data_IF_090696906463
#
_entry.id   IF_090696906463
#
_cell.length_a   1.000
_cell.length_b   1.000
_cell.length_c   1.000
_cell.angle_alpha   90.00
_cell.angle_beta   90.00
_cell.angle_gamma   90.00
#
_symmetry.space_group_name_H-M   'P 1'
#
loop_
_entity.id
_entity.type
_entity.pdbx_description
1 polymer ?
#
# COMPACT_ATOMS: atom_id res chain seq x y z
N UNK A 1 17.58 -7.42 -13.29
CA UNK A 1 17.64 -8.22 -11.81
C UNK A 1 17.52 -9.59 -12.57
N UNK A 2 18.46 -10.88 -12.49
CA UNK A 2 18.06 -12.02 -13.17
C UNK A 2 16.83 -12.66 -12.35
N UNK A 3 16.13 -13.22 -14.08
CA UNK A 3 15.08 -13.99 -13.50
C UNK A 3 14.88 -14.66 -12.36
N UNK A 4 13.73 -14.92 -11.74
CA UNK A 4 13.47 -15.68 -10.57
C UNK A 4 13.77 -17.16 -10.56
N UNK A 5 13.42 -17.53 -11.45
CA UNK A 5 14.12 -19.21 -11.81
C UNK A 5 15.13 -19.58 -12.25
N UNK A 6 16.22 -18.38 -11.90
CA UNK A 6 17.66 -18.89 -12.19
C UNK A 6 18.72 -18.72 -11.08
N UNK A 7 17.89 -18.19 -9.57
CA UNK A 7 18.87 -18.21 -8.38
C UNK A 7 18.27 -19.25 -8.00
N UNK A 8 17.83 -20.39 -8.25
CA UNK A 8 17.95 -21.73 -7.70
C UNK A 8 18.78 -22.53 -7.45
N UNK A 9 19.68 -22.45 -9.03
CA UNK A 9 20.78 -22.93 -10.02
C UNK A 9 22.01 -22.88 -9.95
N UNK A 10 22.28 -21.94 -9.43
CA UNK A 10 23.45 -20.82 -10.19
C UNK A 10 24.75 -20.98 -9.06
N UNK A 11 25.23 -22.28 -9.34
CA UNK A 11 26.70 -22.23 -8.14
C UNK A 11 27.04 -21.29 -7.52
N UNK A 12 27.67 -20.42 -8.18
CA UNK A 12 28.57 -19.20 -8.26
C UNK A 12 27.83 -18.48 -7.54
N UNK A 13 26.08 -17.84 -7.47
CA UNK A 13 25.46 -17.29 -6.65
C UNK A 13 25.42 -18.19 -5.15
N UNK A 14 25.32 -18.97 -5.39
CA UNK A 14 25.66 -20.19 -3.89
C UNK A 14 26.59 -19.77 -3.29
N UNK A 15 27.53 -19.91 -4.18
CA UNK A 15 29.11 -20.04 -3.18
C UNK A 15 29.05 -18.91 -2.79
N UNK A 16 28.55 -17.39 -3.00
CA UNK A 16 28.37 -16.02 -3.23
C UNK A 16 27.56 -15.09 -1.66
N UNK A 17 26.37 -16.62 -1.42
CA UNK A 17 25.67 -16.54 -0.55
C UNK A 17 26.10 -17.14 1.02
N UNK A 18 27.21 -18.08 0.51
CA UNK A 18 27.89 -19.02 1.52
C UNK A 18 29.31 -18.16 1.84
N UNK A 19 29.56 -17.41 1.02
CA UNK A 19 30.95 -16.83 1.50
C UNK A 19 30.98 -15.72 1.85
N UNK A 20 29.82 -14.94 2.53
CA UNK A 20 29.71 -14.07 2.95
C UNK A 20 28.57 -14.19 4.45
N UNK A 21 29.21 -14.85 5.74
CA UNK A 21 28.53 -14.10 6.90
C UNK A 21 28.80 -13.11 7.13
N UNK A 22 28.02 -12.21 7.02
CA UNK A 22 27.83 -11.17 7.56
C UNK A 22 28.18 -11.14 9.19
N UNK A 23 29.13 -10.85 9.66
CA UNK A 23 29.85 -11.48 11.08
C UNK A 23 29.24 -9.88 11.82
N UNK A 24 28.05 -9.27 11.05
CA UNK A 24 27.37 -8.32 12.16
C UNK A 24 26.31 -8.40 13.23
N UNK A 25 26.66 -8.18 14.36
CA UNK A 25 25.40 -7.77 15.27
C UNK A 25 23.75 -7.73 14.76
N UNK A 26 22.85 -8.28 15.33
CA UNK A 26 21.75 -7.96 14.86
C UNK A 26 21.55 -6.58 14.59
N UNK A 27 22.18 -5.10 15.53
CA UNK A 27 21.65 -4.02 15.80
C UNK A 27 22.77 -3.39 14.79
N UNK A 28 23.85 -3.99 14.44
CA UNK A 28 24.33 -3.20 13.52
C UNK A 28 23.65 -3.45 11.82
N UNK A 29 23.37 -4.43 11.54
CA UNK A 29 22.54 -4.88 10.90
C UNK A 29 20.87 -4.16 10.56
N UNK A 30 20.63 -3.42 12.02
CA UNK A 30 19.23 -3.10 11.70
C UNK A 30 19.86 -1.50 11.05
N UNK A 31 20.95 -0.78 12.10
CA UNK A 31 21.03 0.39 11.88
C UNK A 31 21.76 0.87 10.38
N UNK A 32 22.14 -0.21 9.77
CA UNK A 32 23.43 0.13 8.89
C UNK A 32 22.18 0.00 7.68
N UNK A 33 21.71 -1.01 7.77
CA UNK A 33 20.61 -1.23 6.60
C UNK A 33 19.12 -0.64 6.48
N UNK A 34 18.75 -0.52 7.47
CA UNK A 34 17.41 0.02 7.69
C UNK A 34 17.41 1.57 8.06
N UNK A 35 17.92 1.91 8.94
CA UNK A 35 17.50 3.41 9.92
C UNK A 35 18.73 4.23 8.97
N UNK A 36 19.51 4.13 8.37
CA UNK A 36 20.56 4.71 7.14
C UNK A 36 20.52 4.59 6.50
N UNK A 37 19.40 3.92 5.33
CA UNK A 37 19.21 3.81 4.13
C UNK A 37 17.51 4.79 4.08
N UNK A 38 17.88 5.92 3.07
CA UNK A 38 16.47 6.48 2.97
C UNK A 38 16.09 6.25 1.74
N UNK A 39 16.05 5.31 1.16
CA UNK A 39 14.93 4.73 -0.34
C UNK A 39 14.41 3.63 1.00
N UNK A 40 14.51 3.34 2.38
CA UNK A 40 13.79 2.43 3.37
C UNK A 40 12.87 3.50 4.12
N UNK A 41 12.91 4.84 4.21
CA UNK A 41 12.56 5.75 4.74
C UNK A 41 11.33 6.03 3.87
N UNK A 42 11.83 6.34 2.44
CA UNK A 42 10.29 6.63 1.46
C UNK A 42 9.30 5.75 1.09
N UNK A 43 9.86 4.23 1.30
CA UNK A 43 8.83 3.13 1.25
C UNK A 43 8.33 3.03 2.51
N UNK A 44 8.40 3.31 3.61
CA UNK A 44 8.01 3.27 5.16
C UNK A 44 6.67 4.44 4.89
N UNK A 45 7.40 5.73 4.90
CA UNK A 45 6.42 6.66 4.84
C UNK A 45 5.37 6.30 3.62
N UNK A 46 5.42 5.76 2.27
CA UNK A 46 4.62 5.39 1.44
C UNK A 46 3.65 4.11 1.95
N UNK A 47 4.03 3.50 3.10
CA UNK A 47 3.36 2.05 3.19
C UNK A 47 2.59 2.74 4.49
N UNK A 48 2.71 3.62 5.25
CA UNK A 48 2.29 3.41 6.15
C UNK A 48 0.81 4.92 5.34
N UNK A 49 1.06 5.90 4.49
CA UNK A 49 0.29 6.52 3.79
C UNK A 49 -0.98 5.63 3.41
N UNK A 50 -0.99 4.62 2.43
CA UNK A 50 -1.29 3.95 2.05
C UNK A 50 -1.92 2.85 3.29
N UNK A 51 -1.92 2.46 4.30
CA UNK A 51 -2.48 2.08 5.34
C UNK A 51 -3.52 3.14 5.97
N UNK A 52 -3.10 4.22 6.25
CA UNK A 52 -4.39 5.09 6.38
C UNK A 52 -5.05 5.32 5.43
N UNK A 53 -4.99 5.06 4.12
CA UNK A 53 -6.33 5.41 3.45
C UNK A 53 -7.21 4.19 3.38
N UNK A 54 -6.36 2.37 3.50
CA UNK A 54 -6.85 1.47 3.16
C UNK A 54 -7.77 1.45 4.72
N UNK A 55 -7.37 2.00 5.81
CA UNK A 55 -8.24 1.66 6.72
C UNK A 55 -9.43 3.04 7.06
N UNK A 56 -9.04 3.90 6.47
CA UNK A 56 -10.36 4.83 5.94
C UNK A 56 -11.59 4.06 4.87
N UNK A 57 -11.07 3.65 4.06
CA UNK A 57 -11.53 3.06 2.84
C UNK A 57 -12.71 1.81 3.04
N UNK A 58 -11.80 0.68 4.11
CA UNK A 58 -12.47 -0.18 4.62
C UNK A 58 -13.16 0.32 5.85
N UNK A 59 -13.07 0.91 6.61
CA UNK A 59 -13.76 0.67 8.10
C UNK A 59 -14.86 2.19 7.99
N UNK A 60 -14.80 3.21 7.55
CA UNK A 60 -15.91 4.46 7.54
C UNK A 60 -16.94 3.63 6.45
N UNK A 61 -16.68 3.24 5.34
CA UNK A 61 -17.93 3.50 4.21
C UNK A 61 -18.84 2.96 5.10
N UNK A 62 -18.85 2.06 5.78
CA UNK A 62 -19.89 1.08 6.38
C UNK A 62 -20.60 2.29 7.41
N UNK A 63 -19.94 3.25 8.05
CA UNK A 63 -20.56 3.87 9.51
C UNK A 63 -21.45 4.98 8.37
N UNK A 64 -20.74 5.37 7.21
CA UNK A 64 -21.58 5.83 6.18
C UNK A 64 -22.75 6.13 5.96
N UNK A 65 -22.80 4.65 5.16
CA UNK A 65 -23.91 3.96 4.66
C UNK A 65 -25.27 4.21 5.59
N UNK A 66 -24.41 3.62 7.22
CA UNK A 66 -25.50 3.36 8.12
C UNK A 66 -26.43 4.42 8.49
N UNK A 67 -25.28 5.47 8.64
CA UNK A 67 -25.65 6.58 9.47
C UNK A 67 -26.75 7.64 8.37
N UNK A 68 -26.35 7.56 7.29
CA UNK A 68 -26.51 8.93 6.30
C UNK A 68 -27.57 8.07 5.34
N UNK A 69 -27.12 7.21 4.74
CA UNK A 69 -28.59 6.12 4.03
C UNK A 69 -29.68 5.06 4.69
N UNK A 70 -29.22 4.68 6.00
CA UNK A 70 -29.89 4.28 6.89
C UNK A 70 -30.10 2.92 6.26
N UNK A 71 -29.19 2.27 5.51
CA UNK A 71 -28.71 1.26 5.10
C UNK A 71 -28.41 -0.12 6.05
N UNK A 72 -29.19 -1.32 6.37
CA UNK A 72 -28.44 -2.50 7.37
C UNK A 72 -27.77 -2.40 7.52
N UNK A 73 -27.06 -2.74 8.32
CA UNK A 73 -25.76 -3.10 8.43
C UNK A 73 -24.87 -4.20 8.04
N UNK A 74 -26.25 -5.53 7.07
CA UNK A 74 -25.08 -6.11 6.03
C UNK A 74 -25.09 -5.48 4.95
N UNK A 75 -26.08 -4.92 4.61
CA UNK A 75 -25.66 -3.67 3.04
C UNK A 75 -24.92 -3.30 3.13
N UNK A 76 -24.66 -1.79 4.42
CA UNK A 76 -23.61 -1.24 4.61
C UNK A 76 -22.30 -2.03 4.29
N UNK A 77 -21.90 -3.71 5.00
CA UNK A 77 -21.00 -4.11 5.19
C UNK A 77 -20.37 -4.98 3.98
N UNK A 78 -21.60 -5.43 3.12
CA UNK A 78 -21.20 -5.61 1.78
C UNK A 78 -20.31 -4.75 0.81
N UNK A 79 -20.33 -3.53 0.82
CA UNK A 79 -19.34 -2.56 0.39
C UNK A 79 -17.38 -2.74 0.71
N UNK A 80 -17.87 -3.22 1.95
CA UNK A 80 -16.59 -3.84 2.39
C UNK A 80 -16.07 -5.09 1.45
N UNK A 81 -16.89 -5.65 1.18
CA UNK A 81 -16.90 -7.28 1.08
C UNK A 81 -16.21 -7.14 -0.78
N UNK A 82 -16.93 -6.20 -1.26
CA UNK A 82 -16.86 -6.18 -2.95
C UNK A 82 -15.00 -5.08 -2.73
N UNK A 83 -14.86 -4.20 -2.17
CA UNK A 83 -13.38 -3.70 -1.80
C UNK A 83 -12.40 -4.52 -1.29
N UNK A 84 -12.45 -5.49 -0.53
CA UNK A 84 -11.56 -6.87 -0.61
C UNK A 84 -11.20 -7.62 -1.75
N UNK A 85 -12.96 -8.08 -2.40
CA UNK A 85 -12.64 -8.92 -3.47
C UNK A 85 -12.22 -8.29 -4.68
N UNK A 86 -12.05 -6.70 -4.89
CA UNK A 86 -11.35 -6.10 -5.76
C UNK A 86 -10.09 -6.10 -5.35
N UNK A 87 -9.64 -6.07 -4.20
CA UNK A 87 -8.03 -5.78 -3.61
C UNK A 87 -7.28 -7.25 -3.79
N UNK A 88 -8.06 -8.06 -3.49
CA UNK A 88 -7.25 -9.64 -3.18
C UNK A 88 -7.19 -9.59 -5.37
N UNK A 89 -7.70 -9.05 -6.26
CA UNK A 89 -7.50 -9.22 -7.62
C UNK A 89 -6.38 -8.31 -7.79
N UNK A 90 -6.65 -7.13 -7.29
CA UNK A 90 -5.56 -5.98 -7.61
C UNK A 90 -4.40 -6.00 -7.14
N UNK A 91 -3.78 -6.98 -6.13
CA UNK A 91 -2.88 -7.12 -4.82
C UNK A 91 -2.46 -8.29 -6.33
N UNK A 92 -2.65 -9.52 -6.71
CA UNK A 92 -1.97 -10.28 -7.49
C UNK A 92 -2.02 -9.69 -8.66
N UNK A 93 -2.82 -9.08 -9.14
CA UNK A 93 -2.80 -8.54 -10.51
C UNK A 93 -1.12 -7.98 -10.67
N UNK A 94 -1.14 -7.03 -9.74
CA UNK A 94 0.12 -5.68 -9.74
C UNK A 94 1.01 -6.20 -9.68
N UNK A 95 1.52 -7.96 -8.71
CA UNK A 95 2.30 -8.24 -8.76
C UNK A 95 2.59 -8.45 -10.28
N UNK A 96 2.06 -9.44 -11.09
CA UNK A 96 2.08 -9.86 -12.13
C UNK A 96 2.72 -9.11 -13.27
N UNK A 97 1.77 -8.20 -13.01
CA UNK A 97 1.85 -6.55 -14.11
C UNK A 97 3.53 -6.14 -13.93
N UNK A 98 3.91 -6.01 -12.79
CA UNK A 98 5.53 -5.27 -12.00
C UNK A 98 6.28 -6.29 -12.67
N UNK A 99 6.18 -7.75 -12.76
CA UNK A 99 6.84 -8.79 -13.28
C UNK A 99 7.49 -8.86 -14.69
N UNK A 100 6.18 -8.42 -14.85
CA UNK A 100 6.09 -9.11 -16.66
C UNK A 100 5.51 -7.82 -17.69
N UNK A 101 5.12 -6.91 -17.30
CA UNK A 101 4.93 -5.79 -18.23
C UNK A 101 6.17 -4.64 -17.71
N UNK A 102 6.56 -4.06 -16.65
CA UNK A 102 6.92 -3.44 -16.44
C UNK A 102 8.49 -4.07 -15.98
N UNK A 103 8.73 -4.84 -16.10
CA UNK A 103 10.64 -5.50 -16.42
C UNK A 103 10.95 -5.78 -14.51
N UNK A 104 10.21 -5.64 -13.84
CA UNK A 104 9.85 -5.66 -12.29
C UNK A 104 10.29 -4.25 -11.56
N UNK A 105 9.42 -3.25 -12.32
CA UNK A 105 10.24 -1.53 -12.29
C UNK A 105 8.68 -1.87 -11.22
N UNK A 106 8.67 -2.35 -9.64
CA UNK A 106 7.70 -2.13 -8.65
C UNK A 106 7.00 -0.70 -8.43
N UNK A 107 7.69 0.40 -8.54
CA UNK A 107 7.27 1.40 -8.06
C UNK A 107 6.82 2.28 -9.05
N UNK A 108 7.17 2.13 -10.65
CA UNK A 108 6.31 2.72 -11.66
C UNK A 108 5.04 1.78 -11.45
N UNK A 109 4.90 0.65 -11.17
CA UNK A 109 3.53 -0.24 -11.87
C UNK A 109 2.15 0.04 -10.03
N UNK A 110 3.30 0.64 -9.11
CA UNK A 110 2.74 1.16 -8.08
C UNK A 110 1.82 2.21 -8.26
N UNK A 111 2.79 3.14 -8.91
CA UNK A 111 2.38 4.69 -9.06
C UNK A 111 0.93 4.49 -10.10
N UNK A 112 1.13 3.77 -11.21
CA UNK A 112 -0.29 4.05 -12.00
C UNK A 112 -1.58 3.47 -10.99
N UNK A 113 -1.61 2.60 -10.06
CA UNK A 113 -2.17 1.93 -9.00
C UNK A 113 -2.72 2.86 -8.10
N UNK A 114 -1.84 3.87 -7.29
CA UNK A 114 -2.19 5.01 -6.55
C UNK A 114 -2.57 6.50 -7.41
N UNK A 115 -2.67 6.42 -8.91
CA UNK A 115 -3.01 7.44 -9.19
C UNK A 115 -4.40 7.02 -9.78
N UNK A 116 -4.87 5.64 -10.28
CA UNK A 116 -6.42 5.33 -10.53
C UNK A 116 -7.19 5.23 -9.10
N UNK A 117 -6.20 5.13 -8.08
CA UNK A 117 -7.34 5.29 -6.70
C UNK A 117 -7.39 6.60 -6.35
N UNK A 118 -6.06 7.48 -6.70
CA UNK A 118 -6.52 9.36 -6.58
C UNK A 118 -8.08 9.34 -7.22
N UNK A 119 -8.29 9.17 -8.36
CA UNK A 119 -9.10 9.29 -9.05
C UNK A 119 -10.37 8.35 -8.58
N UNK A 120 -10.68 7.71 -8.51
CA UNK A 120 -11.82 6.71 -7.60
C UNK A 120 -12.28 7.37 -6.53
N UNK A 121 -11.13 8.12 -5.26
CA UNK A 121 -11.74 8.80 -4.65
C UNK A 121 -12.36 10.44 -4.65
N UNK A 122 -11.68 10.49 -5.81
CA UNK A 122 -12.50 11.78 -6.29
C UNK A 122 -13.94 11.92 -6.92
N UNK A 123 -14.11 11.05 -7.18
CA UNK A 123 -15.42 9.95 -7.59
C UNK A 123 -16.57 9.81 -6.56
N UNK A 124 -16.10 9.51 -5.52
CA UNK A 124 -16.76 8.51 -4.35
C UNK A 124 -17.79 9.92 -3.96
N UNK A 125 -17.84 11.44 -3.95
CA UNK A 125 -18.77 11.81 -3.59
C UNK A 125 -20.12 12.25 -4.66
N UNK A 126 -19.74 11.53 -5.78
CA UNK A 126 -20.76 12.18 -7.22
C UNK A 126 -21.47 10.42 -7.55
N UNK A 127 -21.08 9.36 -6.64
CA UNK A 127 -21.36 7.85 -6.63
C UNK A 127 -21.94 7.50 -6.02
N UNK A 128 -21.66 8.02 -4.28
CA UNK A 128 -21.88 7.51 -3.43
C UNK A 128 -23.45 8.20 -2.35
N UNK A 129 -24.06 8.39 -3.41
CA UNK A 129 -25.57 8.75 -3.01
C UNK A 129 -26.16 8.34 -4.13
N UNK A 130 -25.57 7.72 -5.39
CA UNK A 130 -26.64 7.56 -6.67
C UNK A 130 -27.32 6.10 -6.13
N UNK A 131 -26.42 4.55 -6.21
CA UNK A 131 -27.33 3.69 -6.01
C UNK A 131 -26.42 2.61 -5.60
N UNK A 132 -26.90 1.58 -4.74
CA UNK A 132 -25.86 0.33 -4.11
C UNK A 132 -24.61 -0.62 -5.46
N UNK A 133 -25.39 -0.59 -6.51
CA UNK A 133 -24.54 -0.72 -7.68
C UNK A 133 -23.24 -0.68 -8.15
N UNK A 134 -23.62 0.72 -8.53
CA UNK A 134 -22.55 2.21 -8.68
C UNK A 134 -21.58 2.21 -7.42
N UNK A 135 -22.07 2.33 -6.25
CA UNK A 135 -20.93 2.32 -5.31
C UNK A 135 -20.09 1.10 -5.06
N UNK A 136 -20.83 -0.20 -5.25
CA UNK A 136 -19.85 -1.69 -4.98
C UNK A 136 -19.30 -1.80 -5.66
N UNK A 137 -19.15 -1.42 -7.54
CA UNK A 137 -18.32 -1.10 -8.24
C UNK A 137 -17.04 -0.06 -7.96
N UNK A 138 -17.20 0.67 -7.90
CA UNK A 138 -16.08 2.22 -7.24
C UNK A 138 -15.40 1.58 -6.29
N UNK A 139 -16.10 0.51 -4.85
CA UNK A 139 -15.32 0.14 -4.19
C UNK A 139 -14.41 -0.80 -4.59
N UNK A 140 -14.95 -1.68 -5.30
CA UNK A 140 -14.07 -2.82 -6.47
C UNK A 140 -12.98 -1.98 -6.64
N UNK A 141 -13.42 -1.53 -7.90
CA UNK A 141 -12.72 -0.85 -8.09
C UNK A 141 -11.18 0.16 -6.90
N UNK A 142 -11.72 0.55 -6.77
CA UNK A 142 -10.80 1.41 -5.30
C UNK A 142 -10.05 0.30 -4.74
N UNK A 143 -10.75 -0.85 -4.10
CA UNK A 143 -9.93 -1.90 -3.25
C UNK A 143 -8.35 -2.43 -4.34
N UNK A 144 -9.45 -2.76 -5.69
CA UNK A 144 -8.12 -3.23 -6.58
C UNK A 144 -7.44 -2.08 -6.98
N UNK A 145 -7.27 -1.41 -6.87
CA UNK A 145 -6.40 0.12 -7.37
C UNK A 145 -5.32 0.40 -5.76
N UNK A 146 -5.81 0.04 -4.88
CA UNK A 146 -5.08 0.22 -3.13
C UNK A 146 -4.06 -1.12 -3.00
N UNK A 147 -4.42 -2.14 -3.18
CA UNK A 147 -3.90 -2.90 -3.03
C UNK A 147 -2.88 -3.26 -4.02
N UNK A 148 -2.55 -2.89 -4.75
CA UNK A 148 -1.31 -2.96 -5.94
C UNK A 148 -0.06 -2.10 -4.87
N UNK A 149 -0.54 -0.94 -5.03
CA UNK A 149 0.79 -0.31 -4.09
C UNK A 149 1.04 -0.94 -2.96
N UNK A 150 0.25 -1.20 -2.27
CA UNK A 150 -0.11 -2.28 -0.68
C UNK A 150 1.32 -3.16 -0.73
N UNK A 151 0.94 -4.21 -1.50
CA UNK A 151 1.91 -5.25 -1.83
C UNK A 151 3.28 -4.89 -2.96
N UNK A 152 3.48 -3.98 -3.61
CA UNK A 152 4.34 -3.71 -4.45
C UNK A 152 5.48 -2.93 -3.02
N UNK A 153 4.63 -2.25 -2.18
CA UNK A 153 5.71 -1.64 -1.18
C UNK A 153 6.12 -2.99 -0.38
N UNK A 154 5.60 -4.07 0.30
CA UNK A 154 5.93 -5.13 1.20
C UNK A 154 7.19 -5.75 0.89
N UNK A 155 7.14 -6.17 -1.02
CA UNK A 155 7.95 -7.01 -1.97
C UNK A 155 9.27 -6.03 -2.35
N UNK A 156 8.94 -4.26 -2.50
CA UNK A 156 10.00 -3.83 -2.71
C UNK A 156 10.76 -3.39 -1.50
N UNK A 157 10.55 -3.27 -0.29
CA UNK A 157 11.20 -3.00 0.85
C UNK A 157 12.45 -4.17 1.00
N UNK A 158 11.99 -5.62 0.46
CA UNK A 158 13.17 -6.64 0.14
C UNK A 158 14.24 -6.20 -0.56
N UNK A 159 13.86 -5.84 -1.81
CA UNK A 159 14.71 -5.16 -2.69
C UNK A 159 15.70 -4.41 -3.04
N UNK A 160 15.21 -3.61 -1.67
CA UNK A 160 16.66 -2.13 -1.45
C UNK A 160 16.93 -2.65 -0.09
N UNK A 161 17.30 -3.87 0.48
CA UNK A 161 17.89 -4.18 1.67
C UNK A 161 18.94 -5.64 1.31
N UNK A 162 19.08 -5.96 2.58
CA UNK A 162 19.92 -7.11 2.50
C UNK A 162 19.46 -7.83 3.27
N UNK A 163 20.01 -9.35 2.75
CA UNK A 163 19.26 -10.57 3.10
C UNK A 163 18.69 -10.91 4.47
N UNK A 164 19.92 -10.44 5.32
CA UNK A 164 19.96 -10.36 6.51
C UNK A 164 19.03 -9.94 7.52
N UNK A 165 18.89 -8.47 6.04
CA UNK A 165 17.98 -7.29 7.35
C UNK A 165 16.19 -7.50 7.10
N UNK A 166 15.95 -8.72 6.42
CA UNK A 166 14.30 -9.21 5.64
C UNK A 166 13.23 -9.22 6.28
N UNK A 167 14.03 -9.87 7.29
CA UNK A 167 12.91 -10.21 8.72
C UNK A 167 12.53 -8.67 9.49
N UNK A 168 13.51 -8.06 9.77
CA UNK A 168 13.89 -6.86 10.57
C UNK A 168 13.43 -5.90 9.47
N UNK A 169 13.30 -5.42 8.40
CA UNK A 169 12.36 -4.54 7.39
C UNK A 169 11.25 -4.74 7.34
N UNK A 170 11.03 -6.16 7.57
CA UNK A 170 9.13 -6.38 6.91
C UNK A 170 8.73 -5.79 8.55
N UNK A 171 9.60 -5.77 9.99
CA UNK A 171 8.59 -6.43 11.01
C UNK A 171 8.48 -4.86 11.56
N UNK A 172 9.83 -3.41 10.96
CA UNK A 172 9.84 -2.26 10.78
C UNK A 172 8.86 -1.55 9.99
N UNK A 173 8.45 -2.33 8.61
CA UNK A 173 7.60 -1.14 7.91
C UNK A 173 6.31 -1.65 8.77
N UNK A 174 5.72 -3.11 9.02
CA UNK A 174 4.83 -3.14 9.46
C UNK A 174 4.65 -2.31 10.74
N UNK A 175 5.39 -1.99 11.93
CA UNK A 175 5.08 -1.23 13.08
C UNK A 175 4.88 0.58 12.42
N UNK A 176 5.19 0.78 11.12
CA UNK A 176 4.90 1.99 10.76
C UNK A 176 3.27 2.05 10.06
N UNK A 177 3.36 0.86 9.47
CA UNK A 177 1.60 0.38 8.88
C UNK A 177 0.91 0.52 10.02
N UNK A 178 1.20 0.16 10.86
CA UNK A 178 -0.12 -0.04 12.28
C UNK A 178 -0.44 1.26 12.60
N UNK A 179 0.84 2.19 12.78
CA UNK A 179 0.67 3.61 13.12
C UNK A 179 -0.30 4.16 12.54
N UNK A 180 -0.25 3.54 10.65
CA UNK A 180 -0.76 4.95 9.99
C UNK A 180 -2.14 4.40 10.11
N UNK A 181 -2.79 2.97 10.33
CA UNK A 181 -3.67 2.74 10.72
C UNK A 181 -4.61 3.25 11.88
N UNK A 182 -4.18 3.48 13.32
CA UNK A 182 -4.17 4.00 13.88
C UNK A 182 -4.24 5.63 14.01
N UNK A 183 -3.93 6.44 12.76
CA UNK A 183 -3.77 7.38 12.44
C UNK A 183 -5.22 7.74 11.69
N UNK A 184 -5.86 6.50 11.02
CA UNK A 184 -7.01 6.32 10.48
C UNK A 184 -8.53 5.98 11.86
N UNK A 185 -8.03 6.32 12.68
CA UNK A 185 -8.90 6.65 14.29
C UNK A 185 -9.18 7.77 14.84
N UNK A 186 -8.66 8.01 15.86
CA UNK A 186 -9.48 9.46 16.22
C UNK A 186 -8.99 11.16 15.60
N UNK A 187 -7.94 10.55 14.50
CA UNK A 187 -7.27 12.20 13.46
C UNK A 187 -8.90 12.15 12.68
N UNK A 188 -9.33 10.55 12.16
CA UNK A 188 -10.15 10.99 11.03
C UNK A 188 -11.54 11.26 12.00
N UNK A 189 -11.91 10.80 13.09
CA UNK A 189 -12.95 11.67 14.12
C UNK A 189 -12.99 12.82 14.05
N UNK A 190 -11.78 13.60 14.68
CA UNK A 190 -11.76 15.28 14.38
C UNK A 190 -11.90 15.68 12.89
N UNK A 191 -11.43 15.13 12.24
CA UNK A 191 -11.30 15.60 10.61
C UNK A 191 -13.46 15.75 9.91
N UNK A 192 -13.81 14.38 10.62
CA UNK A 192 -15.16 14.26 10.18
C UNK A 192 -15.91 15.29 11.03
N UNK A 193 -15.88 15.34 12.66
CA UNK A 193 -16.65 16.83 13.14
C UNK A 193 -16.40 18.27 12.67
N UNK A 194 -15.26 18.12 12.33
CA UNK A 194 -14.88 19.97 11.71
C UNK A 194 -15.73 19.92 10.33
N UNK A 195 -15.10 18.89 9.19
CA UNK A 195 -15.91 18.83 7.83
C UNK A 195 -16.75 17.70 7.56
N UNK A 196 -17.44 17.27 8.09
CA UNK A 196 -18.28 15.89 8.05
C UNK A 196 -17.50 15.23 6.71
N UNK A 197 -18.22 14.13 6.41
CA UNK A 197 -17.76 13.05 5.40
C UNK A 197 -16.70 13.87 4.29
N UNK A 198 -16.98 14.82 3.65
CA UNK A 198 -15.96 15.62 3.41
C UNK A 198 -14.41 15.43 3.40
N UNK A 199 -14.40 15.83 4.86
CA UNK A 199 -13.20 15.99 5.88
C UNK A 199 -12.44 14.39 6.13
N UNK A 200 -13.44 13.11 5.70
CA UNK A 200 -13.13 12.11 5.56
C UNK A 200 -12.25 11.78 4.03
N UNK A 201 -13.09 11.72 2.91
CA UNK A 201 -12.58 11.48 1.94
C UNK A 201 -11.49 12.47 1.46
N UNK A 202 -11.38 13.61 2.00
CA UNK A 202 -10.41 14.24 1.73
C UNK A 202 -8.87 13.97 2.63
N UNK A 203 -8.95 13.58 3.47
CA UNK A 203 -8.16 12.89 4.58
C UNK A 203 -7.53 11.77 3.72
N UNK A 204 -8.63 10.25 3.36
CA UNK A 204 -7.78 9.66 2.58
C UNK A 204 -7.27 9.88 1.12
N UNK A 205 -7.71 11.01 0.63
CA UNK A 205 -6.86 11.48 -0.52
C UNK A 205 -5.56 12.08 -0.32
N UNK A 206 -5.29 13.18 0.45
CA UNK A 206 -4.15 13.35 1.00
C UNK A 206 -2.99 12.09 1.37
N UNK A 207 -3.37 10.87 1.92
CA UNK A 207 -2.64 10.17 2.59
C UNK A 207 -2.17 9.11 1.23
N UNK A 208 -2.89 9.37 -0.05
CA UNK A 208 -2.93 8.52 -1.31
C UNK A 208 -1.55 9.37 -2.54
N UNK A 209 -1.98 10.41 -2.09
CA UNK A 209 -1.35 11.84 -2.40
C UNK A 209 0.27 11.80 -1.88
N UNK A 210 0.16 11.64 -0.71
CA UNK A 210 1.11 11.18 -0.12
C UNK A 210 2.39 9.71 -0.38
N UNK A 211 1.27 9.08 -1.03
CA UNK A 211 1.95 7.24 -1.18
C UNK A 211 2.26 7.43 -2.88
N UNK A 212 1.51 8.19 -3.26
CA UNK A 212 1.61 8.32 -5.22
C UNK A 212 2.97 9.23 -5.18
N UNK A 213 3.44 10.28 -4.29
CA UNK A 213 4.62 10.81 -4.38
C UNK A 213 5.85 9.73 -3.79
N UNK A 214 5.64 9.23 -2.60
CA UNK A 214 6.71 8.72 -2.50
C UNK A 214 6.87 7.19 -3.72
N UNK A 215 6.19 6.63 -4.20
CA UNK A 215 6.15 5.93 -5.05
C UNK A 215 7.00 6.83 -6.61
N UNK A 216 6.99 7.99 -7.11
CA UNK A 216 7.25 8.61 -7.64
C UNK A 216 8.87 9.32 -8.06
N UNK A 217 9.26 9.17 -6.55
CA UNK A 217 10.34 9.26 -5.76
C UNK A 217 11.25 8.09 -6.00
N UNK A 218 10.46 6.76 -5.89
CA UNK A 218 11.21 5.45 -5.81
C UNK A 218 11.51 5.36 -7.27
N UNK A 219 10.51 5.74 -8.01
CA UNK A 219 10.59 5.27 -9.64
C UNK A 219 11.41 6.28 -10.17
N UNK A 220 11.66 7.28 -9.84
CA UNK A 220 12.95 7.70 -10.50
C UNK A 220 14.42 7.82 -9.58
N UNK A 221 14.54 7.48 -8.87
CA UNK A 221 15.95 6.40 -8.32
C UNK A 221 16.22 5.29 -8.29
N UNK A 222 15.54 4.74 -8.72
CA UNK A 222 15.88 3.41 -9.54
C UNK A 222 16.31 3.46 -10.91
N UNK A 223 15.67 4.41 -11.56
CA UNK A 223 16.25 4.81 -12.86
C UNK A 223 17.79 5.55 -12.52
N UNK A 224 18.66 5.62 -11.89
CA UNK A 224 19.63 6.74 -11.48
C UNK A 224 20.73 5.02 -11.10
#
# INVERSE_FOLDING_TARGET
LPNVGQWRNDPTELAQVKASPVNLSFWQIFVKYILTNPLVWIIIIGDMSVYIARTILNDWPQIYYSQVHGWSLIKANSIISWFEAGGLAGGLLAGYLSDFMFKSNRWMTGLIFALALCICIVLVPLVQDTSYTLTAILFTIMGFALYGPHMLFAVGCLDVTHKDAAGSITGFRGLFSYVGAAMAGVPVIMVKNSWAWSGVYIYALIAILLTTLSLALLSRLHRL
#
